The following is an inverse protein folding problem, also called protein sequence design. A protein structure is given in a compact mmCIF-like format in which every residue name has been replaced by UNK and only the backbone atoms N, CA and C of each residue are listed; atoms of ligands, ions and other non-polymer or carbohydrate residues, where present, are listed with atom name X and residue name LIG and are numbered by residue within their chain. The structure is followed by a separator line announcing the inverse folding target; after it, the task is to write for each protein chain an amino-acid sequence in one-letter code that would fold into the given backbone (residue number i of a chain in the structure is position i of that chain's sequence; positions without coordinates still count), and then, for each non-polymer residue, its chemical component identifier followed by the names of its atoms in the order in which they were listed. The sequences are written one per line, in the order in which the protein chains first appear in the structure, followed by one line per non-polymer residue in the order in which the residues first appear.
data_IF_886121562031
#
_entry.id   IF_886121562031
#
_cell.length_a   1.000
_cell.length_b   1.000
_cell.length_c   1.000
_cell.angle_alpha   90.00
_cell.angle_beta   90.00
_cell.angle_gamma   90.00
#
_symmetry.space_group_name_H-M   'P 1'
#
loop_
_entity.id
_entity.type
_entity.pdbx_description
1 polymer ?
#
# COMPACT_ATOMS: atom_id res chain seq x y z
N UNK A 1 -13.69 -12.68 1.80
CA UNK A 1 -12.03 -12.85 1.65
C UNK A 1 -12.71 -11.19 0.72
N UNK A 2 -11.66 -10.10 0.74
CA UNK A 2 -11.99 -9.06 0.05
C UNK A 2 -11.01 -8.47 -0.99
N UNK A 3 -11.19 -7.70 -1.79
CA UNK A 3 -9.68 -7.50 -3.12
C UNK A 3 -9.68 -5.73 -2.35
N UNK A 4 -8.55 -5.80 -2.07
CA UNK A 4 -7.58 -4.40 -2.11
C UNK A 4 -6.82 -3.87 -3.34
N UNK A 5 -7.02 -2.89 -3.18
CA UNK A 5 -6.07 -2.16 -4.43
C UNK A 5 -5.04 -1.37 -3.83
N UNK A 6 -3.41 -1.72 -4.27
CA UNK A 6 -2.42 -1.02 -3.87
C UNK A 6 -1.65 -0.18 -4.98
N UNK A 7 -1.82 1.17 -4.28
CA UNK A 7 -0.93 1.95 -4.87
C UNK A 7 0.37 2.01 -4.49
N UNK A 8 1.80 1.55 -5.26
CA UNK A 8 3.09 1.73 -4.75
C UNK A 8 4.03 2.96 -5.31
N UNK A 9 3.87 3.71 -4.44
CA UNK A 9 4.57 5.14 -5.09
C UNK A 9 5.85 4.58 -5.52
N UNK A 10 6.62 5.05 -6.44
CA UNK A 10 7.97 5.32 -6.75
C UNK A 10 8.17 6.72 -7.18
N UNK A 11 9.85 6.70 -6.79
CA UNK A 11 10.64 7.75 -6.66
C UNK A 11 11.13 8.35 -8.23
N UNK A 12 11.33 7.21 -9.09
CA UNK A 12 11.63 6.96 -10.57
C UNK A 12 10.30 7.71 -11.31
N UNK A 13 9.45 7.80 -11.22
CA UNK A 13 8.26 7.92 -11.52
C UNK A 13 7.15 9.02 -11.30
N UNK A 14 6.29 9.74 -12.25
CA UNK A 14 5.62 10.52 -10.92
C UNK A 14 4.00 9.72 -11.32
N UNK A 15 3.94 8.31 -11.90
CA UNK A 15 2.91 7.30 -11.25
C UNK A 15 2.87 6.22 -10.56
N UNK A 16 2.23 6.07 -9.52
CA UNK A 16 2.53 4.88 -8.84
C UNK A 16 2.06 3.56 -9.40
N UNK A 17 2.69 2.30 -9.07
CA UNK A 17 2.52 1.45 -9.26
C UNK A 17 1.56 0.61 -8.65
N UNK A 18 0.17 -0.06 -9.71
CA UNK A 18 -0.88 -0.72 -8.92
C UNK A 18 -0.87 -2.68 -9.18
N UNK A 19 -1.22 -2.55 -8.25
CA UNK A 19 -1.42 -3.68 -7.72
C UNK A 19 -2.43 -4.71 -7.09
N UNK A 20 -2.97 -5.67 -7.40
CA UNK A 20 -4.32 -5.92 -6.40
C UNK A 20 -4.26 -7.10 -6.04
N UNK A 21 -4.60 -7.11 -4.61
CA UNK A 21 -4.87 -8.48 -3.51
C UNK A 21 -5.72 -8.99 -3.21
N UNK A 22 -6.86 -10.13 -3.31
CA UNK A 22 -7.78 -10.43 -2.47
C UNK A 22 -7.34 -11.17 -1.54
N UNK A 23 -7.30 -11.10 -0.16
CA UNK A 23 -7.83 -11.80 1.34
C UNK A 23 -8.19 -11.73 1.90
N UNK A 24 -7.71 -11.82 3.34
CA UNK A 24 -8.68 -11.78 4.53
C UNK A 24 -8.45 -10.95 5.46
N UNK A 25 -8.69 -9.34 5.29
CA UNK A 25 -9.26 -8.85 6.52
C UNK A 25 -7.81 -7.61 5.79
N UNK A 26 -7.78 -5.98 6.82
CA UNK A 26 -7.10 -5.09 6.15
C UNK A 26 -5.66 -5.45 7.21
N UNK A 27 -5.57 -5.64 7.91
CA UNK A 27 -4.07 -6.33 7.87
C UNK A 27 -3.49 -7.27 7.52
N UNK A 28 -4.64 -7.95 6.77
CA UNK A 28 -3.05 -9.08 5.65
C UNK A 28 -2.91 -8.16 4.55
N UNK A 29 -3.78 -7.20 4.17
CA UNK A 29 -3.76 -6.42 2.70
C UNK A 29 -2.67 -5.47 3.26
N UNK A 30 -2.55 -4.56 4.25
CA UNK A 30 -1.23 -3.65 4.66
C UNK A 30 -0.26 -4.37 5.05
N UNK A 31 0.05 -6.00 5.74
CA UNK A 31 1.37 -6.69 5.25
C UNK A 31 1.42 -6.90 3.76
N UNK A 32 0.88 -6.86 3.08
CA UNK A 32 1.70 -7.20 1.48
C UNK A 32 1.53 -6.24 0.94
N UNK A 33 1.38 -4.80 1.27
CA UNK A 33 1.88 -3.39 1.18
C UNK A 33 2.85 -3.22 1.41
N UNK A 34 3.49 -4.00 2.91
CA UNK A 34 4.74 -3.47 3.87
C UNK A 34 5.72 -4.53 2.91
N UNK A 35 5.25 -5.27 2.19
CA UNK A 35 6.47 -6.16 1.73
C UNK A 35 6.73 -6.14 0.68
N UNK A 36 5.76 -5.30 -0.51
CA UNK A 36 5.41 -4.49 -1.29
C UNK A 36 6.77 -3.73 -1.20
N UNK A 37 6.53 -2.46 -0.91
CA UNK A 37 7.21 -1.22 -0.66
C UNK A 37 8.45 -1.51 0.08
N UNK A 38 8.70 -2.71 0.71
CA UNK A 38 9.90 -2.91 1.18
C UNK A 38 10.88 -3.51 0.20
N UNK A 39 10.54 -3.96 -1.16
CA UNK A 39 11.16 -4.91 -2.11
C UNK A 39 11.68 -3.95 -3.19
N UNK A 40 11.88 -2.74 -3.33
CA UNK A 40 12.35 -1.41 -4.00
C UNK A 40 13.09 -0.62 -3.50
N UNK A 41 14.19 0.02 -3.46
CA UNK A 41 14.70 1.43 -2.76
C UNK A 41 13.94 2.28 -3.18
N UNK A 42 13.85 2.11 -4.17
CA UNK A 42 13.19 3.23 -5.31
C UNK A 42 11.61 3.68 -4.50
N UNK A 43 10.67 2.70 -3.90
CA UNK A 43 9.75 2.55 -3.26
C UNK A 43 9.58 3.37 -1.88
N UNK A 44 8.59 4.44 -2.11
CA UNK A 44 8.70 5.40 -0.88
C UNK A 44 7.44 5.75 -0.18
N UNK A 45 6.64 4.88 -0.46
CA UNK A 45 4.70 4.75 0.16
C UNK A 45 4.06 3.95 -0.72
N UNK A 46 3.37 2.96 0.02
CA UNK A 46 2.51 2.41 -0.42
C UNK A 46 0.93 2.95 0.29
N UNK A 47 -0.60 2.41 -0.75
CA UNK A 47 -1.39 3.09 -0.03
C UNK A 47 -1.88 1.63 -0.12
N UNK A 48 -3.21 1.44 0.79
CA UNK A 48 -4.24 0.23 0.48
C UNK A 48 -5.40 1.01 0.60
N UNK A 49 -6.36 -0.04 -0.55
CA UNK A 49 -7.83 0.87 -0.64
C UNK A 49 -8.91 -0.28 -1.11
N UNK A 50 -9.66 -0.24 -0.04
CA UNK A 50 -10.60 -1.51 -0.49
C UNK A 50 -11.88 -0.31 -0.82
N UNK A 51 -11.85 -0.24 -2.65
CA UNK A 51 -13.03 0.00 -3.41
C UNK A 51 -12.75 1.27 -3.38
N UNK A 52 -13.97 2.56 -2.44
CA UNK A 52 -13.09 3.98 -2.67
C UNK A 52 -12.71 4.15 -1.24
N UNK A 53 -12.56 3.26 0.09
CA UNK A 53 -11.85 3.62 1.38
C UNK A 53 -10.11 3.68 1.51
N UNK A 54 -9.96 4.59 1.62
CA UNK A 54 -8.51 4.46 2.00
C UNK A 54 -8.30 3.42 3.62
N UNK A 55 -7.78 2.33 3.42
CA UNK A 55 -7.39 1.23 4.79
C UNK A 55 -6.20 1.71 5.30
N UNK A 56 -4.90 1.98 4.94
CA UNK A 56 -3.60 2.75 5.46
C UNK A 56 -3.19 3.07 4.14
N UNK A 57 -2.30 3.86 4.82
CA UNK A 57 -0.75 4.32 3.89
C UNK A 57 0.75 4.33 4.86
N UNK A 58 1.09 3.30 4.06
CA UNK A 58 2.80 3.41 4.96
C UNK A 58 3.79 3.86 3.94
N UNK A 59 4.45 4.56 4.93
CA UNK A 59 5.85 5.31 4.23
C UNK A 59 7.13 4.78 4.33
N UNK A 60 8.05 5.00 4.01
CA UNK A 60 9.61 4.61 4.24
C UNK A 60 10.05 5.49 4.87
N UNK A 61 10.03 5.51 6.75
CA UNK A 61 10.78 6.20 7.37
C UNK A 61 9.84 7.86 7.96
N UNK A 62 8.60 6.99 7.93
CA UNK A 62 7.78 7.74 8.60
C UNK A 62 6.53 6.69 9.51
N UNK A 63 6.07 6.95 10.28
CA UNK A 63 5.47 6.33 11.38
C UNK A 63 4.01 5.90 10.30
N UNK A 64 3.29 5.06 10.05
CA UNK A 64 2.12 4.64 9.54
C UNK A 64 0.92 5.47 10.04
N UNK A 65 0.57 5.84 9.41
CA UNK A 65 -0.90 6.97 9.51
C UNK A 65 -2.16 6.76 8.97
N UNK A 66 -2.55 6.22 10.25
CA UNK A 66 -4.32 5.93 9.84
C UNK A 66 -4.69 6.70 9.51
N UNK A 67 -5.61 6.83 8.55
CA UNK A 67 -6.67 7.65 8.17
C UNK A 67 -7.64 7.88 9.67
N UNK A 68 -8.36 9.10 9.68
CA UNK A 68 -8.77 9.58 11.00
C UNK A 68 -10.44 9.55 10.28
#
# INVERSE_FOLDING_TARGET
MKTYVLYIHDRRYSVPHLDSVTVQGDGRAGEIAAQRLASSQAYFAAEVWEDDRLVCRLEKGGSSQEPS
#
